data_IF_039741809541
#
_entry.id   IF_039741809541
#
_cell.length_a   1.000
_cell.length_b   1.000
_cell.length_c   1.000
_cell.angle_alpha   90.00
_cell.angle_beta   90.00
_cell.angle_gamma   90.00
#
_symmetry.space_group_name_H-M   'P 1'
#
loop_
_entity.id
_entity.type
_entity.pdbx_description
1 polymer ?
#
# COMPACT_ATOMS: atom_id res chain seq x y z
N UNK A 1 -7.26 -2.39 29.00
CA UNK A 1 -6.97 -2.25 27.31
C UNK A 1 -6.22 -2.44 26.50
N UNK A 2 -6.27 -3.72 26.18
CA UNK A 2 -4.99 -4.28 25.05
C UNK A 2 -4.63 -3.79 23.72
N UNK A 3 -4.30 -2.71 23.92
CA UNK A 3 -3.76 -1.51 22.86
C UNK A 3 -2.50 -2.30 22.08
N UNK A 4 -2.51 -2.61 20.57
CA UNK A 4 -1.25 -2.73 19.57
C UNK A 4 -0.22 -2.29 20.04
N UNK A 5 -0.31 -0.66 20.84
CA UNK A 5 0.74 -0.44 21.41
C UNK A 5 1.87 -0.58 22.87
N UNK A 6 0.55 -1.11 23.51
CA UNK A 6 0.92 -2.22 24.54
C UNK A 6 1.59 -3.35 24.48
N UNK A 7 0.82 -3.91 23.76
CA UNK A 7 1.30 -5.64 23.45
C UNK A 7 2.56 -4.88 22.66
N UNK A 8 2.77 -3.91 21.55
CA UNK A 8 4.48 -3.59 21.57
C UNK A 8 5.67 -3.35 22.27
N UNK A 9 5.03 -2.76 22.67
CA UNK A 9 5.80 -2.19 23.59
C UNK A 9 6.57 -3.26 24.90
N UNK A 10 5.45 -4.11 25.15
CA UNK A 10 6.21 -4.88 26.11
C UNK A 10 6.64 -6.06 25.36
N UNK A 11 6.56 -6.67 23.92
CA UNK A 11 7.19 -7.61 23.48
C UNK A 11 8.32 -6.87 23.12
N UNK A 12 8.78 -6.02 22.80
CA UNK A 12 9.78 -5.14 22.70
C UNK A 12 10.77 -5.46 24.01
N UNK A 13 10.19 -4.66 24.74
CA UNK A 13 11.11 -4.72 25.99
C UNK A 13 11.35 -6.22 26.35
N UNK A 14 10.87 -7.50 26.20
CA UNK A 14 11.09 -8.74 26.42
C UNK A 14 12.04 -8.87 25.39
N UNK A 15 11.92 -8.76 23.80
CA UNK A 15 12.62 -9.42 23.05
C UNK A 15 14.40 -8.78 23.34
N UNK A 16 14.32 -7.15 23.63
CA UNK A 16 15.48 -6.64 23.94
C UNK A 16 16.43 -7.01 25.47
N UNK A 17 15.89 -7.57 25.78
CA UNK A 17 16.23 -7.80 27.24
C UNK A 17 17.13 -9.57 27.25
N UNK A 18 16.31 -10.76 26.14
CA UNK A 18 17.08 -11.07 25.97
C UNK A 18 17.89 -11.18 24.60
N UNK A 19 18.78 -10.28 24.53
CA UNK A 19 19.39 -10.45 23.48
C UNK A 19 21.03 -10.58 23.98
N UNK A 20 21.95 -11.41 23.64
CA UNK A 20 23.28 -11.27 23.95
C UNK A 20 24.25 -10.16 24.56
N UNK A 21 24.73 -10.68 25.93
CA UNK A 21 25.45 -9.23 26.20
C UNK A 21 26.82 -9.22 25.00
N UNK A 22 26.74 -8.02 25.03
CA UNK A 22 28.32 -7.75 24.25
C UNK A 22 27.48 -7.60 22.72
N UNK A 23 26.26 -7.27 22.59
CA UNK A 23 25.74 -6.97 21.36
C UNK A 23 25.41 -5.43 20.82
N UNK A 24 25.45 -4.91 20.34
CA UNK A 24 24.62 -3.45 20.19
C UNK A 24 23.25 -3.63 20.19
N UNK A 25 22.56 -3.24 21.41
CA UNK A 25 21.05 -3.61 21.95
C UNK A 25 20.71 -2.18 20.92
N UNK A 26 19.54 -2.64 20.22
CA UNK A 26 18.89 -1.73 19.79
C UNK A 26 18.19 -0.71 20.41
N UNK A 27 17.48 0.15 20.70
CA UNK A 27 16.64 1.21 21.06
C UNK A 27 15.27 0.32 21.29
N UNK A 28 14.56 -0.07 22.95
CA UNK A 28 13.42 -0.89 22.77
C UNK A 28 12.29 -0.05 22.19
N UNK A 29 11.91 1.67 21.73
CA UNK A 29 11.37 2.17 20.90
C UNK A 29 11.19 1.85 19.41
N UNK A 30 12.36 1.62 18.88
CA UNK A 30 12.46 1.35 17.64
C UNK A 30 12.14 -0.12 17.46
N UNK A 31 12.58 -1.18 18.03
CA UNK A 31 11.80 -2.37 18.09
C UNK A 31 10.32 -2.60 18.34
N UNK A 32 9.66 -1.52 19.17
CA UNK A 32 8.18 -1.62 19.33
C UNK A 32 7.34 -0.93 18.56
N UNK A 33 8.19 0.11 17.99
CA UNK A 33 7.68 1.24 16.71
C UNK A 33 7.39 0.02 15.82
N UNK A 34 8.70 -0.99 15.10
CA UNK A 34 8.17 -1.92 14.09
C UNK A 34 7.66 -3.05 14.46
N UNK A 35 7.35 -3.69 16.01
CA UNK A 35 6.51 -4.75 15.62
C UNK A 35 4.77 -3.97 16.16
N UNK A 36 4.83 -2.21 16.22
CA UNK A 36 3.53 -2.19 15.90
C UNK A 36 3.20 -1.52 14.49
N UNK A 37 3.87 -1.28 13.78
CA UNK A 37 3.75 -1.76 12.20
C UNK A 37 3.54 -2.61 11.45
N UNK A 38 4.13 -3.83 12.16
CA UNK A 38 3.47 -5.34 12.08
C UNK A 38 2.50 -5.99 12.15
N UNK A 39 2.16 -5.61 13.76
CA UNK A 39 0.82 -6.16 14.36
C UNK A 39 -0.50 -5.30 12.92
N UNK A 40 -0.11 -4.16 12.98
CA UNK A 40 -0.88 -3.29 12.07
C UNK A 40 -0.87 -3.99 11.24
N UNK A 41 -0.31 -3.99 9.73
CA UNK A 41 -0.39 -4.58 8.83
C UNK A 41 -0.55 -6.17 8.64
N UNK A 42 -0.90 -7.00 9.75
CA UNK A 42 -1.67 -8.07 10.12
C UNK A 42 -2.68 -8.15 10.08
N UNK A 43 -3.41 -6.82 10.86
CA UNK A 43 -4.57 -7.03 11.43
C UNK A 43 -5.51 -6.24 10.06
N UNK A 44 -4.61 -5.67 9.39
CA UNK A 44 -5.17 -4.99 8.17
C UNK A 44 -5.27 -5.78 7.07
N UNK A 45 -4.51 -7.01 6.56
CA UNK A 45 -4.76 -7.77 5.59
C UNK A 45 -5.84 -9.09 6.17
N UNK A 46 -5.67 -9.39 7.43
CA UNK A 46 -6.83 -10.24 8.07
C UNK A 46 -7.92 -9.59 7.54
N UNK A 47 -8.34 -8.37 8.11
CA UNK A 47 -10.00 -7.25 7.55
C UNK A 47 -9.65 -7.29 6.11
N UNK A 48 -8.74 -6.90 4.91
CA UNK A 48 -9.14 -7.06 4.02
C UNK A 48 -9.29 -8.45 3.20
N UNK A 49 -8.51 -9.80 4.01
CA UNK A 49 -8.69 -10.76 3.44
C UNK A 49 -10.53 -11.11 3.47
N UNK A 50 -10.74 -10.80 5.21
CA UNK A 50 -12.35 -11.09 5.35
C UNK A 50 -13.13 -10.37 4.65
N UNK A 51 -13.42 -9.29 4.49
CA UNK A 51 -14.25 -8.82 3.61
C UNK A 51 -14.01 -9.11 2.28
N UNK A 52 -12.91 -9.60 0.98
CA UNK A 52 -12.70 -9.88 -0.11
C UNK A 52 -13.09 -11.02 -0.02
N UNK A 53 -13.68 -11.74 0.72
CA UNK A 53 -14.05 -13.22 0.83
C UNK A 53 -15.23 -12.95 0.77
N UNK A 54 -16.05 -11.78 2.09
CA UNK A 54 -17.61 -11.67 1.98
C UNK A 54 -17.66 -11.60 0.77
N UNK A 55 -17.42 -10.18 -0.16
CA UNK A 55 -17.68 -9.90 -1.27
C UNK A 55 -17.34 -10.78 -2.39
N UNK A 56 -16.74 -12.36 -2.11
CA UNK A 56 -16.46 -12.87 -3.49
C UNK A 56 -15.35 -12.13 -4.25
N UNK A 57 -14.95 -11.41 -4.26
CA UNK A 57 -13.95 -10.86 -5.10
C UNK A 57 -12.13 -10.68 -4.45
N UNK A 58 -12.34 -11.86 -3.80
CA UNK A 58 -10.60 -12.27 -3.06
C UNK A 58 -9.67 -12.10 -4.68
N UNK A 59 -9.85 -12.86 -5.84
CA UNK A 59 -8.96 -12.74 -6.71
C UNK A 59 -8.12 -11.22 -7.31
N UNK A 60 -9.65 -10.20 -7.33
CA UNK A 60 -9.07 -8.91 -7.67
C UNK A 60 -8.53 -8.13 -6.66
N UNK A 61 -9.14 -8.48 -5.11
CA UNK A 61 -8.93 -7.30 -3.82
C UNK A 61 -7.25 -7.76 -3.87
N UNK A 62 -7.08 -9.17 -3.86
CA UNK A 62 -5.58 -9.25 -3.79
C UNK A 62 -4.45 -9.06 -4.75
N UNK A 63 -4.81 -8.80 -5.80
CA UNK A 63 -4.38 -8.58 -6.97
C UNK A 63 -3.86 -7.28 -6.87
N UNK A 64 -5.09 -6.05 -6.64
CA UNK A 64 -5.20 -5.01 -6.42
C UNK A 64 -4.11 -4.69 -5.11
N UNK A 65 -4.13 -5.93 -4.20
CA UNK A 65 -3.90 -5.29 -2.67
C UNK A 65 -1.79 -5.42 -2.93
N UNK A 66 -1.84 -6.32 -3.83
CA UNK A 66 -0.48 -6.87 -3.80
C UNK A 66 0.12 -5.77 -4.72
N UNK A 67 -0.30 -5.26 -5.91
CA UNK A 67 0.19 -4.10 -6.67
C UNK A 67 0.39 -2.86 -6.02
N UNK A 68 -0.46 -2.31 -5.25
CA UNK A 68 -0.59 -0.97 -4.65
C UNK A 68 0.72 -1.26 -3.55
N UNK A 69 0.62 -2.43 -2.51
CA UNK A 69 1.58 -2.32 -1.82
C UNK A 69 2.80 -2.57 -2.21
N UNK A 70 3.23 -3.01 -3.36
CA UNK A 70 4.61 -3.53 -3.33
C UNK A 70 5.03 -2.24 -3.97
N UNK A 71 4.52 -1.74 -5.03
CA UNK A 71 4.49 -0.11 -5.65
C UNK A 71 4.44 0.42 -4.14
N UNK A 72 4.04 0.38 -3.30
CA UNK A 72 4.08 2.34 -2.59
C UNK A 72 4.99 1.43 -1.66
N UNK A 73 5.75 0.77 -1.38
CA UNK A 73 6.80 0.12 -0.77
C UNK A 73 8.33 1.15 -1.36
N UNK A 74 8.01 1.05 -3.09
CA UNK A 74 8.97 1.47 -3.50
C UNK A 74 9.14 3.18 -4.01
N UNK A 75 7.86 3.46 -4.40
CA UNK A 75 7.48 5.06 -4.42
C UNK A 75 7.15 5.57 -3.71
N UNK A 76 6.93 4.88 -2.34
CA UNK A 76 6.01 5.92 -1.64
C UNK A 76 5.01 6.16 -1.72
N UNK A 77 4.58 7.36 -1.16
CA UNK A 77 2.98 8.09 -1.39
C UNK A 77 2.39 8.46 0.14
N UNK A 78 0.97 8.43 0.03
CA UNK A 78 0.10 9.12 0.56
C UNK A 78 -0.20 8.48 2.15
N UNK A 79 -0.38 8.93 3.38
CA UNK A 79 -0.25 8.23 4.68
C UNK A 79 -1.22 9.31 5.58
N UNK A 80 -2.66 8.41 5.86
CA UNK A 80 -3.39 9.31 6.97
C UNK A 80 -2.95 9.58 8.28
N UNK A 81 -3.51 10.71 8.88
CA UNK A 81 -2.71 10.89 10.25
C UNK A 81 -3.06 9.93 11.00
N UNK A 82 -4.33 9.01 11.05
CA UNK A 82 -4.72 8.08 12.11
C UNK A 82 -4.54 6.68 11.15
N UNK A 83 -3.84 5.39 11.60
CA UNK A 83 -3.71 3.99 11.13
C UNK A 83 -5.34 3.60 11.06
N UNK A 84 -6.09 3.53 11.84
CA UNK A 84 -7.57 3.24 11.03
C UNK A 84 -8.19 3.58 10.71
N UNK A 85 -8.14 4.89 10.34
CA UNK A 85 -8.39 6.14 8.79
C UNK A 85 -7.91 5.54 8.04
N UNK A 86 -6.65 5.44 7.91
CA UNK A 86 -6.06 4.64 6.49
C UNK A 86 -6.49 2.92 6.03
N UNK A 87 -6.86 2.47 7.51
CA UNK A 87 -7.45 1.20 7.22
C UNK A 87 -8.85 1.27 6.17
N UNK A 88 -9.67 2.04 6.80
CA UNK A 88 -10.84 2.39 6.37
C UNK A 88 -10.84 2.68 4.74
N UNK A 89 -9.86 3.99 4.13
CA UNK A 89 -9.86 4.55 3.19
C UNK A 89 -9.28 3.55 2.04
N UNK A 90 -7.92 2.40 2.88
CA UNK A 90 -7.53 1.64 1.93
C UNK A 90 -8.40 0.21 1.51
N UNK A 91 -9.29 0.32 2.51
CA UNK A 91 -10.48 -0.74 2.31
C UNK A 91 -11.38 -0.86 1.31
N UNK A 92 -11.87 0.46 1.50
CA UNK A 92 -12.73 0.60 0.33
C UNK A 92 -12.31 1.56 -0.91
N UNK A 93 -10.95 2.05 -0.92
CA UNK A 93 -10.08 1.65 -2.54
C UNK A 93 -10.06 0.51 -2.60
N UNK A 94 -9.84 -0.28 -1.98
CA UNK A 94 -9.91 -1.83 -2.26
C UNK A 94 -10.61 -2.88 -2.97
N UNK A 95 -11.77 -2.20 -2.92
CA UNK A 95 -13.04 -2.73 -2.97
C UNK A 95 -13.41 -2.07 -4.40
N UNK A 96 -13.60 -0.61 -3.92
CA UNK A 96 -13.76 -0.20 -5.36
C UNK A 96 -12.96 -0.65 -6.60
N UNK A 97 -11.49 -0.28 -6.71
CA UNK A 97 -10.72 -0.85 -7.53
C UNK A 97 -10.28 -2.39 -8.35
N UNK A 98 -11.12 -3.14 -7.29
CA UNK A 98 -11.69 -4.89 -7.28
C UNK A 98 -12.56 -4.96 -8.38
N UNK A 99 -13.77 -4.16 -8.11
CA UNK A 99 -15.30 -4.02 -8.55
C UNK A 99 -14.93 -3.39 -9.84
N UNK A 100 -14.61 -1.92 -10.15
CA UNK A 100 -14.13 -1.92 -11.29
C UNK A 100 -13.06 -2.29 -12.17
N UNK A 101 -12.08 -3.55 -11.79
CA UNK A 101 -11.22 -4.13 -12.80
C UNK A 101 -12.34 -5.18 -13.09
N UNK A 102 -13.21 -5.58 -12.10
CA UNK A 102 -14.15 -6.88 -12.79
C UNK A 102 -14.50 -6.30 -13.62
N UNK A 103 -15.35 -4.96 -13.66
CA UNK A 103 -16.41 -4.44 -14.38
C UNK A 103 -15.90 -3.78 -15.84
N UNK A 104 -14.38 -3.40 -15.72
CA UNK A 104 -13.47 -3.00 -17.05
C UNK A 104 -13.38 -4.58 -17.92
N UNK A 105 -12.83 -5.40 -17.33
CA UNK A 105 -12.89 -7.08 -17.73
C UNK A 105 -13.96 -7.24 -18.55
N UNK A 106 -15.22 -7.28 -18.16
CA UNK A 106 -16.53 -7.65 -18.82
C UNK A 106 -16.59 -6.71 -19.87
N UNK A 107 -16.35 -5.67 -20.02
CA UNK A 107 -16.34 -4.47 -21.11
C UNK A 107 -15.40 -5.03 -22.44
N UNK A 108 -13.82 -5.23 -21.98
CA UNK A 108 -12.87 -4.63 -22.67
C UNK A 108 -13.10 -6.07 -23.26
N UNK A 109 -13.15 -7.00 -22.93
CA UNK A 109 -12.54 -8.77 -23.65
C UNK A 109 -11.34 -8.70 -23.51
N UNK A 110 -11.31 -8.76 -24.51
CA UNK A 110 -9.91 -8.80 -25.58
C UNK A 110 -8.94 -7.89 -25.90
N UNK A 111 -9.45 -6.97 -25.70
CA UNK A 111 -8.71 -5.31 -25.87
C UNK A 111 -7.89 -4.89 -24.79
N UNK A 112 -7.93 -5.93 -24.12
CA UNK A 112 -7.45 -5.12 -22.19
C UNK A 112 -5.97 -5.00 -22.64
N UNK A 113 -4.93 -5.53 -22.97
CA UNK A 113 -3.76 -5.35 -23.49
C UNK A 113 -3.12 -3.75 -24.27
N UNK A 114 -4.39 -3.20 -24.82
CA UNK A 114 -4.05 -2.03 -25.15
C UNK A 114 -4.14 -1.03 -24.03
N UNK A 115 -5.21 -1.28 -23.10
CA UNK A 115 -5.17 -0.45 -21.74
C UNK A 115 -3.78 -0.91 -20.76
N UNK A 116 -3.61 -2.04 -21.02
CA UNK A 116 -1.63 -2.64 -20.22
C UNK A 116 -0.96 -1.83 -20.60
N UNK A 117 -0.59 -1.50 -22.23
CA UNK A 117 0.58 -0.62 -22.13
C UNK A 117 0.54 1.23 -22.11
N UNK A 118 -1.02 1.19 -22.37
CA UNK A 118 -1.06 2.81 -22.24
C UNK A 118 -0.90 3.48 -20.40
N UNK A 119 -1.61 2.20 -19.89
CA UNK A 119 -1.22 2.86 -18.03
C UNK A 119 0.49 2.61 -17.76
N UNK A 120 1.16 1.29 -17.86
CA UNK A 120 2.25 1.41 -17.47
C UNK A 120 3.40 2.53 -18.68
N UNK A 121 2.99 2.77 -19.62
CA UNK A 121 3.55 4.04 -20.20
C UNK A 121 3.45 5.30 -19.17
N UNK A 122 2.22 5.54 -19.06
CA UNK A 122 1.57 6.64 -18.15
C UNK A 122 2.46 6.22 -16.59
N UNK A 123 2.41 5.27 -16.22
CA UNK A 123 2.72 4.30 -14.86
C UNK A 123 4.99 5.57 -14.96
N UNK A 124 5.56 4.86 -15.80
CA UNK A 124 6.74 5.18 -16.33
C UNK A 124 6.92 7.06 -15.73
N UNK A 125 5.89 7.55 -16.42
CA UNK A 125 6.34 9.10 -16.62
C UNK A 125 5.86 9.99 -15.62
N UNK A 126 5.25 9.23 -14.57
CA UNK A 126 4.80 9.56 -13.11
C UNK A 126 5.87 8.74 -12.13
N UNK A 127 6.50 7.95 -12.13
CA UNK A 127 7.37 7.39 -11.82
C UNK A 127 9.01 8.36 -12.19
N UNK A 128 8.66 8.17 -13.24
CA UNK A 128 10.17 9.66 -13.34
C UNK A 128 10.41 10.76 -12.87
N UNK A 129 8.58 11.56 -12.84
CA UNK A 129 8.61 12.87 -12.35
C UNK A 129 8.58 13.13 -10.72
N UNK A 130 7.96 12.10 -10.35
CA UNK A 130 7.18 12.01 -8.56
C UNK A 130 7.99 10.80 -7.60
N UNK A 131 9.13 9.58 -8.47
CA UNK A 131 9.22 8.84 -7.50
C UNK A 131 10.97 8.64 -7.05
N UNK A 132 11.01 8.52 -5.92
CA UNK A 132 10.37 8.07 -5.11
C UNK A 132 9.50 9.54 -4.57
N UNK A 133 8.56 9.31 -3.87
CA UNK A 133 8.17 10.50 -3.46
C UNK A 133 8.50 10.69 -1.73
N UNK A 134 9.15 11.71 -1.04
CA UNK A 134 9.44 12.10 0.34
C UNK A 134 7.71 12.03 1.56
N UNK A 135 8.30 11.84 1.94
CA UNK A 135 6.98 12.37 3.41
C UNK A 135 7.69 12.94 4.30
N UNK A 136 6.86 13.38 4.97
CA UNK A 136 7.58 14.19 6.36
C UNK A 136 7.58 13.40 7.25
N UNK A 137 7.17 12.57 7.57
CA UNK A 137 7.46 11.16 8.39
C UNK A 137 8.45 10.42 7.79
N UNK A 138 9.09 10.40 6.66
CA UNK A 138 10.43 9.10 6.38
C UNK A 138 11.32 10.19 5.35
N UNK A 139 11.84 11.09 5.45
CA UNK A 139 12.68 11.81 4.57
C UNK A 139 13.58 10.91 3.86
N UNK A 140 13.34 10.81 2.89
CA UNK A 140 15.00 10.36 1.77
C UNK A 140 16.11 11.82 1.59
N UNK A 141 16.42 11.51 2.41
CA UNK A 141 17.80 12.48 3.07
C UNK A 141 19.01 12.33 1.94
N UNK A 142 19.49 10.48 1.69
CA UNK A 142 20.71 9.86 0.94
C UNK A 142 20.49 10.13 -0.33
N UNK A 143 20.95 10.35 -1.03
CA UNK A 143 20.93 10.21 -2.53
C UNK A 143 21.50 8.93 -3.18
N UNK A 144 22.36 8.09 -2.37
CA UNK A 144 22.54 6.82 -3.32
C UNK A 144 21.19 6.21 -2.66
N UNK A 145 20.74 6.23 -1.95
CA UNK A 145 19.00 5.62 -1.43
C UNK A 145 18.31 6.15 -1.90
N UNK A 146 17.86 7.16 -2.62
CA UNK A 146 17.24 7.69 -3.22
C UNK A 146 17.04 7.30 -4.87
N UNK A 147 18.13 7.15 -5.72
CA UNK A 147 18.63 6.48 -6.95
C UNK A 147 18.67 4.77 -6.73
N UNK A 148 18.65 4.45 -5.70
CA UNK A 148 18.12 2.56 -5.25
C UNK A 148 17.21 2.83 -5.80
N UNK A 149 15.80 3.44 -4.84
CA UNK A 149 14.70 3.37 -4.82
C UNK A 149 14.12 3.72 -6.00
N UNK A 150 14.42 4.93 -6.77
CA UNK A 150 14.00 5.04 -8.33
C UNK A 150 14.99 4.05 -9.25
N UNK A 151 15.44 3.49 -9.12
CA UNK A 151 16.15 2.26 -10.09
C UNK A 151 14.95 0.93 -9.75
N UNK A 152 14.61 0.47 -8.33
CA UNK A 152 13.75 -0.65 -8.31
C UNK A 152 11.86 0.18 -8.34
N UNK A 153 11.72 0.84 -8.53
CA UNK A 153 10.62 1.53 -9.21
C UNK A 153 10.56 0.57 -10.63
N UNK A 154 11.43 1.14 -11.45
CA UNK A 154 11.27 1.07 -12.58
C UNK A 154 11.72 -0.40 -12.92
N UNK A 155 12.64 -1.22 -12.21
CA UNK A 155 12.93 -2.79 -12.04
C UNK A 155 11.20 -3.51 -12.02
N UNK A 156 10.51 -2.57 -11.21
CA UNK A 156 9.59 -3.18 -10.40
C UNK A 156 8.06 -3.30 -11.45
N UNK A 157 7.91 -1.79 -12.45
CA UNK A 157 7.21 -1.51 -13.18
C UNK A 157 7.33 -2.65 -14.55
N UNK A 158 8.62 -2.79 -14.81
CA UNK A 158 9.19 -3.72 -15.86
C UNK A 158 8.61 -5.34 -15.63
N UNK A 159 9.47 -5.65 -14.49
CA UNK A 159 8.75 -7.15 -14.20
C UNK A 159 7.76 -7.08 -13.95
N UNK A 160 6.27 -6.16 -13.16
CA UNK A 160 5.03 -6.20 -12.91
C UNK A 160 4.60 -6.30 -14.86
N UNK A 161 4.77 -5.18 -15.32
CA UNK A 161 4.42 -5.79 -16.81
C UNK A 161 4.82 -6.72 -17.62
N UNK A 162 5.54 -7.75 -16.90
CA UNK A 162 6.48 -9.22 -17.96
C UNK A 162 5.10 -10.23 -17.11
N UNK A 163 4.93 -10.05 -15.84
CA UNK A 163 3.79 -10.64 -15.58
C UNK A 163 2.36 -10.47 -15.73
N UNK A 164 1.77 -9.20 -15.77
CA UNK A 164 0.68 -9.00 -16.03
C UNK A 164 0.48 -9.50 -17.66
N UNK A 165 1.52 -9.27 -18.62
CA UNK A 165 1.28 -9.70 -19.74
C UNK A 165 1.39 -11.12 -20.16
N UNK A 166 2.26 -11.76 -19.18
CA UNK A 166 2.46 -13.41 -19.34
C UNK A 166 1.00 -14.42 -18.77
N UNK A 167 -0.01 -13.13 -17.84
CA UNK A 167 -0.99 -13.78 -17.03
C UNK A 167 -2.00 -13.66 -18.03
N UNK A 168 -2.21 -12.39 -18.66
CA UNK A 168 -2.97 -12.80 -19.99
C UNK A 168 -2.90 -13.54 -21.38
N UNK A 169 -1.23 -13.69 -21.46
CA UNK A 169 -1.35 -14.90 -22.68
C UNK A 169 -1.67 -16.50 -22.33
N UNK A 170 -1.60 -16.31 -21.07
CA UNK A 170 -1.68 -18.04 -20.79
C UNK A 170 -2.79 -17.58 -19.45
N UNK A 171 -3.97 -16.76 -20.03
CA UNK A 171 -5.41 -16.95 -19.40
C UNK A 171 -5.74 -17.04 -18.10
N UNK A 172 -4.49 -16.94 -17.72
CA UNK A 172 -4.19 -17.03 -16.03
C UNK A 172 -3.40 -16.60 -14.91
N UNK A 173 -3.72 -15.48 -14.47
CA UNK A 173 -5.04 -15.52 -13.58
C UNK A 173 -6.13 -14.80 -14.48
N UNK A 174 -7.69 -15.24 -14.12
CA UNK A 174 -8.66 -14.16 -15.03
C UNK A 174 -8.95 -13.25 -15.43
N UNK A 175 -8.75 -12.02 -16.25
CA UNK A 175 -8.79 -10.74 -17.03
C UNK A 175 -9.55 -9.86 -15.85
N UNK A 176 -10.79 -10.41 -15.27
CA UNK A 176 -10.97 -9.50 -14.41
C UNK A 176 -9.73 -9.07 -12.97
N UNK A 177 -9.06 -10.28 -12.35
CA UNK A 177 -7.69 -9.84 -12.03
C UNK A 177 -6.82 -9.13 -12.08
N UNK A 178 -6.40 -9.33 -13.57
CA UNK A 178 -5.27 -8.13 -14.11
C UNK A 178 -6.09 -7.25 -14.35
N UNK A 179 -7.46 -6.53 -14.53
CA UNK A 179 -7.67 -5.66 -14.66
C UNK A 179 -8.05 -5.09 -13.52
N UNK A 180 -8.06 -5.52 -12.15
CA UNK A 180 -7.69 -5.06 -11.12
C UNK A 180 -6.61 -4.39 -10.64
N UNK A 181 -5.26 -5.70 -11.19
CA UNK A 181 -3.86 -5.00 -10.95
C UNK A 181 -3.88 -3.73 -11.55
N UNK A 182 -4.08 -3.56 -12.78
CA UNK A 182 -3.98 -2.38 -13.40
C UNK A 182 -4.43 -0.86 -12.77
N UNK A 183 -5.54 -1.37 -12.11
CA UNK A 183 -6.55 -0.41 -11.99
C UNK A 183 -5.64 -0.20 -10.46
N UNK A 184 -5.10 -0.75 -9.80
CA UNK A 184 -4.56 -0.87 -8.78
C UNK A 184 -3.17 0.33 -9.05
N UNK A 185 -2.65 0.22 -9.99
CA UNK A 185 -1.67 0.84 -10.14
C UNK A 185 -2.01 1.91 -11.03
N UNK A 186 -2.64 2.50 -11.55
CA UNK A 186 -3.35 3.62 -12.45
C UNK A 186 -3.86 4.61 -10.96
N UNK A 187 -4.70 3.65 -9.61
CA UNK A 187 -4.50 4.33 -8.74
C UNK A 187 -3.29 5.15 -7.47
N UNK A 188 -2.14 3.71 -7.40
CA UNK A 188 -0.56 4.03 -7.06
C UNK A 188 -0.25 5.72 -7.74
N UNK A 189 -0.45 5.10 -9.25
CA UNK A 189 0.27 6.30 -9.89
C UNK A 189 -0.23 7.62 -9.49
N UNK A 190 -1.72 7.79 -9.53
CA UNK A 190 -2.58 9.17 -8.94
C UNK A 190 -2.45 9.56 -7.35
N UNK A 191 -2.39 8.30 -6.67
CA UNK A 191 -1.43 9.11 -5.14
C UNK A 191 -0.06 9.29 -5.17
N UNK A 192 0.79 9.73 -6.38
CA UNK A 192 2.28 10.08 -6.49
C UNK A 192 1.85 11.66 -6.87
N UNK A 193 0.99 12.00 -7.55
CA UNK A 193 0.39 13.21 -7.66
C UNK A 193 0.00 14.51 -6.50
N UNK A 194 0.22 15.36 -6.91
CA UNK A 194 -0.32 16.59 -5.55
C UNK A 194 -1.61 16.86 -5.68
N UNK A 195 -2.82 16.09 -6.72
CA UNK A 195 -4.16 15.65 -6.33
C UNK A 195 -4.18 14.44 -5.55
N UNK A 196 -3.68 13.56 -5.69
CA UNK A 196 -3.83 12.28 -4.83
C UNK A 196 -3.72 12.38 -3.35
N UNK A 197 -2.56 13.38 -3.36
CA UNK A 197 -2.35 13.90 -2.03
C UNK A 197 -3.54 14.92 -1.32
N UNK A 198 -4.23 16.18 -1.81
CA UNK A 198 -5.11 16.30 -1.58
C UNK A 198 -6.51 15.80 -1.50
N UNK A 199 -6.94 15.12 -2.42
CA UNK A 199 -8.26 13.64 -2.03
C UNK A 199 -8.12 13.17 -0.89
N UNK A 200 -6.82 12.27 -0.31
CA UNK A 200 -6.39 11.53 0.78
C UNK A 200 -6.39 12.33 1.70
N UNK A 201 -5.76 13.34 1.84
CA UNK A 201 -5.94 14.36 3.14
C UNK A 201 -7.28 14.97 3.28
N UNK A 202 -8.11 15.60 2.04
CA UNK A 202 -9.56 15.63 2.56
C UNK A 202 -10.67 14.57 3.18
N UNK A 203 -9.99 13.44 2.53
CA UNK A 203 -10.79 12.26 3.01
C UNK A 203 -10.54 11.71 4.44
N UNK A 204 -9.33 12.15 4.75
CA UNK A 204 -8.74 11.58 6.21
C UNK A 204 -9.14 13.05 7.19
N UNK A 205 -9.79 14.27 6.85
CA UNK A 205 -10.23 14.77 6.84
C UNK A 205 -11.91 14.99 7.35
N UNK A 206 -12.73 14.53 6.36
CA UNK A 206 -13.90 13.72 6.48
C UNK A 206 -14.34 12.56 7.77
N UNK A 207 -12.81 11.96 7.52
CA UNK A 207 -12.77 11.03 8.80
C UNK A 207 -12.94 11.16 10.00
N UNK A 208 -11.93 11.79 10.15
CA UNK A 208 -11.95 12.74 11.28
C UNK A 208 -12.87 13.32 12.12
N UNK A 209 -13.95 14.02 11.34
CA UNK A 209 -14.95 14.73 11.68
C UNK A 209 -16.26 13.65 12.00
N UNK A 210 -16.16 12.73 11.27
CA UNK A 210 -17.11 11.58 11.73
C UNK A 210 -16.47 10.53 12.34
N UNK A 211 -15.61 10.69 12.78
CA UNK A 211 -14.85 9.33 13.68
C UNK A 211 -13.84 9.87 14.38
N UNK A 212 -14.54 10.38 15.48
CA UNK A 212 -13.17 11.29 16.21
C UNK A 212 -13.29 10.60 17.33
N UNK A 213 -12.22 9.62 17.23
CA UNK A 213 -11.64 8.66 18.02
C UNK A 213 -10.52 9.18 19.33
N UNK A 214 -10.66 8.93 20.35
CA UNK A 214 -10.35 9.63 21.21
C UNK A 214 -8.45 10.04 21.28
N UNK A 215 -8.40 11.35 21.88
CA UNK A 215 -7.29 11.71 21.62
C UNK A 215 -5.84 11.13 22.37
N UNK A 216 -5.97 10.25 23.28
CA UNK A 216 -5.24 9.12 23.65
C UNK A 216 -4.55 8.72 22.37
N UNK A 217 -5.18 8.28 21.41
CA UNK A 217 -4.43 7.53 20.15
C UNK A 217 -4.04 8.25 18.88
N UNK A 218 -3.92 9.55 19.04
CA UNK A 218 -3.44 10.31 17.89
C UNK A 218 -2.10 11.38 18.64
N UNK A 219 -1.75 11.28 19.79
CA UNK A 219 -0.78 12.32 20.28
C UNK A 219 1.12 11.29 20.66
N UNK A 220 1.00 10.33 19.72
CA UNK A 220 2.38 9.77 20.11
C UNK A 220 2.78 9.44 18.48
N UNK A 221 3.08 10.21 17.66
CA UNK A 221 3.25 10.24 16.76
C UNK A 221 4.26 11.15 16.76
#
# INVERSE_FOLDING_TARGET
MLSIHYLAQSSAAYLVARLPEGQNKPQVEVVAFGLEVALGASLQLIAFVAVAWYLGLLPEMMAALITMATYRLLAGGVHCSAYYRCLILSLLTLVLLASLGRWLASILGGSLMVGVVAVFAASLVIAWRRAPADTAAAPIINPVRRARLKKACYLWLVLWLAVVSLGYYLGWPGSSTLASSLMALVFQGFALTPPGFAVVGRADGLLKRLLPLDKKLEGRR
#
